data_IF_922739995094
#
_entry.id   IF_922739995094
#
_cell.length_a   1.000
_cell.length_b   1.000
_cell.length_c   1.000
_cell.angle_alpha   90.00
_cell.angle_beta   90.00
_cell.angle_gamma   90.00
#
_symmetry.space_group_name_H-M   'P 1'
#
loop_
_entity.id
_entity.type
_entity.pdbx_description
1 polymer ?
#
# COMPACT_ATOMS: atom_id res chain seq x y z
N UNK A 1 16.34 20.48 -8.36
CA UNK A 1 17.71 20.53 -9.43
C UNK A 1 18.06 18.91 -8.53
N UNK A 2 17.72 18.82 -7.22
CA UNK A 2 17.83 17.55 -6.27
C UNK A 2 16.83 17.66 -5.66
N UNK A 3 16.41 16.28 -5.11
CA UNK A 3 15.03 15.60 -4.46
C UNK A 3 14.78 14.52 -4.39
N UNK A 4 14.17 14.19 -2.81
CA UNK A 4 13.49 12.97 -2.63
C UNK A 4 12.02 13.19 -2.71
N UNK A 5 11.61 12.23 -2.94
CA UNK A 5 9.90 11.91 -3.25
C UNK A 5 9.87 11.91 -1.95
N UNK A 6 8.53 12.54 -1.37
CA UNK A 6 8.39 12.37 -0.18
C UNK A 6 7.46 11.26 -0.14
N UNK A 7 7.18 10.33 1.25
CA UNK A 7 6.53 9.11 1.92
C UNK A 7 4.72 9.33 1.20
N UNK A 8 4.30 8.23 0.90
CA UNK A 8 2.69 8.57 0.69
C UNK A 8 1.70 8.45 2.04
N UNK A 9 1.35 9.36 2.54
CA UNK A 9 0.58 9.05 3.82
C UNK A 9 -0.63 7.80 3.69
N UNK A 10 -0.90 6.91 5.11
CA UNK A 10 -1.22 5.97 5.08
C UNK A 10 -2.80 6.04 4.68
N UNK A 11 -3.60 5.26 4.34
CA UNK A 11 -5.19 5.31 3.94
C UNK A 11 -6.15 5.45 5.46
N UNK A 12 -7.07 6.26 4.72
CA UNK A 12 -7.98 6.96 6.00
C UNK A 12 -9.03 5.65 6.85
N UNK A 13 -8.81 5.65 7.98
CA UNK A 13 -9.54 4.12 8.70
C UNK A 13 -10.99 4.51 8.65
N UNK A 14 -11.94 3.74 8.16
CA UNK A 14 -13.26 3.37 7.75
C UNK A 14 -13.56 2.03 8.49
N UNK A 15 -14.84 2.23 8.74
CA UNK A 15 -15.80 1.06 9.53
C UNK A 15 -15.95 -0.18 8.39
N UNK A 16 -16.01 0.25 7.13
CA UNK A 16 -16.70 -0.93 6.01
C UNK A 16 -15.85 -1.07 5.12
N UNK A 17 -15.28 0.46 4.71
CA UNK A 17 -14.15 0.48 3.19
C UNK A 17 -13.15 1.21 3.52
N UNK A 18 -11.84 0.46 3.76
CA UNK A 18 -10.46 1.10 3.71
C UNK A 18 -10.18 2.32 3.11
N UNK A 19 -10.25 3.42 2.81
CA UNK A 19 -9.12 4.40 2.37
C UNK A 19 -7.91 3.83 1.64
N UNK A 20 -7.76 4.54 0.35
CA UNK A 20 -6.59 3.39 -0.59
C UNK A 20 -5.30 4.49 0.35
N UNK A 21 -4.16 4.18 0.29
CA UNK A 21 -2.76 4.81 0.90
C UNK A 21 -2.35 5.85 -0.65
N UNK A 22 -1.85 6.86 0.08
CA UNK A 22 -1.21 7.83 -0.86
C UNK A 22 -0.01 7.05 -1.65
N UNK A 23 -0.47 7.83 -2.75
CA UNK A 23 0.76 7.37 -3.34
C UNK A 23 2.54 8.12 -2.97
N UNK A 24 3.56 7.73 -2.78
CA UNK A 24 5.08 8.23 -3.10
C UNK A 24 4.93 9.36 -3.79
N UNK A 25 5.85 10.43 -3.34
CA UNK A 25 6.42 11.82 -3.97
C UNK A 25 7.10 11.42 -5.44
N UNK A 26 7.29 11.88 -6.51
CA UNK A 26 7.90 12.09 -7.29
C UNK A 26 9.98 12.38 -6.55
N UNK A 27 10.71 11.79 -7.20
CA UNK A 27 12.39 12.10 -6.59
C UNK A 27 12.50 13.39 -7.81
N UNK A 28 13.60 14.53 -7.38
CA UNK A 28 14.20 15.45 -7.94
C UNK A 28 14.67 15.56 -9.69
N UNK A 29 14.35 15.89 -10.33
CA UNK A 29 14.35 15.89 -12.05
C UNK A 29 15.65 15.00 -12.27
N UNK A 30 16.65 15.19 -12.09
CA UNK A 30 17.90 14.90 -12.19
C UNK A 30 18.42 13.94 -11.31
N UNK A 31 18.18 14.43 -10.35
CA UNK A 31 18.71 13.24 -9.15
C UNK A 31 17.83 12.97 -8.03
N UNK A 32 17.41 12.15 -8.21
CA UNK A 32 16.33 11.75 -6.48
C UNK A 32 15.50 10.61 -6.82
N UNK A 33 15.60 10.10 -5.42
CA UNK A 33 14.64 8.37 -5.30
C UNK A 33 12.97 9.24 -5.38
N UNK A 34 12.19 8.44 -5.97
CA UNK A 34 10.95 8.18 -5.41
C UNK A 34 11.21 7.85 -3.83
N UNK A 35 9.58 8.35 -3.28
CA UNK A 35 8.97 7.92 -2.38
C UNK A 35 8.50 6.77 -2.45
N UNK A 36 8.51 5.85 -1.10
CA UNK A 36 7.20 5.40 -1.07
C UNK A 36 6.01 5.13 -1.27
N UNK A 37 5.20 4.24 -1.59
CA UNK A 37 3.59 4.56 -1.18
C UNK A 37 3.17 4.31 -0.04
N UNK A 38 2.11 4.87 0.87
CA UNK A 38 1.85 4.69 1.74
C UNK A 38 0.36 3.28 1.72
N UNK A 39 0.19 2.47 3.20
CA UNK A 39 -0.26 1.58 2.87
C UNK A 39 -1.57 1.86 3.18
N UNK A 40 -2.26 0.73 2.37
CA UNK A 40 -3.78 1.21 2.28
C UNK A 40 -4.77 0.72 3.73
N UNK A 41 -5.77 1.14 4.46
CA UNK A 41 -6.21 1.41 5.44
C UNK A 41 -7.05 -0.56 5.36
N UNK A 42 -7.31 -0.91 7.02
CA UNK A 42 -8.24 -1.88 6.82
C UNK A 42 -9.08 -1.65 7.39
N UNK A 43 -10.29 -2.51 6.81
CA UNK A 43 -11.53 -2.64 7.03
C UNK A 43 -12.23 -3.42 7.70
N UNK A 44 -13.92 -3.54 7.35
CA UNK A 44 -14.55 -4.90 7.67
C UNK A 44 -15.22 -5.69 6.73
N UNK A 45 -15.29 -4.93 5.37
CA UNK A 45 -15.32 -5.44 4.40
C UNK A 45 -15.01 -5.11 3.39
N UNK A 46 -14.05 -3.99 2.68
CA UNK A 46 -13.13 -3.76 1.60
C UNK A 46 -12.36 -2.79 1.99
N UNK A 47 -11.17 -3.82 2.11
CA UNK A 47 -9.49 -2.90 1.91
C UNK A 47 -8.96 -2.11 1.40
N UNK A 48 -8.60 -0.96 1.73
CA UNK A 48 -8.34 0.36 0.97
C UNK A 48 -6.58 -0.81 0.36
N UNK A 49 -6.55 -0.53 -0.90
CA UNK A 49 -5.58 -0.14 -1.80
C UNK A 49 -4.28 0.50 -0.85
N UNK A 50 -3.06 -0.20 -1.06
CA UNK A 50 -1.64 -0.13 -0.99
C UNK A 50 -1.42 1.52 -1.99
N UNK A 51 -0.78 2.41 -2.30
CA UNK A 51 -0.24 3.71 -2.71
C UNK A 51 0.77 2.98 -3.58
N UNK A 52 1.03 3.43 -4.80
CA UNK A 52 2.03 3.35 -5.88
C UNK A 52 3.40 3.91 -4.82
N UNK A 53 4.56 3.66 -5.28
CA UNK A 53 5.76 3.90 -5.03
C UNK A 53 5.75 5.51 -6.52
N UNK A 54 7.07 6.03 -5.69
CA UNK A 54 7.12 7.24 -6.24
C UNK A 54 8.22 6.96 -7.56
N UNK A 55 8.12 7.73 -8.89
CA UNK A 55 8.99 7.77 -9.98
C UNK A 55 10.33 8.08 -9.70
N UNK A 56 11.38 7.56 -9.76
CA UNK A 56 12.93 8.37 -9.45
C UNK A 56 13.08 9.45 -10.30
N UNK A 57 14.19 10.49 -10.61
CA UNK A 57 14.43 11.37 -11.21
C UNK A 57 15.48 10.75 -12.48
N UNK A 58 16.07 11.29 -12.93
CA UNK A 58 17.54 10.43 -14.28
C UNK A 58 18.22 9.52 -13.96
N UNK A 59 18.49 9.88 -12.33
CA UNK A 59 19.70 9.59 -12.02
C UNK A 59 19.09 9.28 -10.33
N UNK A 60 18.46 7.77 -10.26
CA UNK A 60 17.76 7.48 -8.69
C UNK A 60 17.07 5.91 -8.75
N UNK A 61 16.51 6.14 -7.61
CA UNK A 61 15.57 4.52 -8.04
C UNK A 61 14.31 4.73 -7.32
N UNK A 62 13.54 3.86 -8.41
CA UNK A 62 11.82 4.32 -7.63
C UNK A 62 11.79 3.97 -6.46
N UNK A 63 10.27 4.75 -6.10
CA UNK A 63 9.77 4.13 -4.41
C UNK A 63 9.19 3.01 -4.35
N UNK A 64 9.10 2.38 -3.11
CA UNK A 64 8.38 1.01 -3.55
C UNK A 64 7.16 1.34 -3.21
N UNK A 65 6.11 0.62 -3.88
CA UNK A 65 4.64 0.36 -3.24
C UNK A 65 4.47 -0.18 -2.21
N UNK A 66 3.16 0.25 -1.68
CA UNK A 66 2.91 -0.15 -0.54
C UNK A 66 1.64 -1.74 -0.73
N UNK A 67 1.60 -2.10 0.79
CA UNK A 67 0.58 -3.53 0.65
C UNK A 67 -0.63 -2.98 1.12
N UNK A 68 -1.55 -3.23 0.35
CA UNK A 68 -3.15 -3.07 0.72
C UNK A 68 -3.27 -3.23 2.60
N UNK A 69 -4.50 -3.12 2.49
CA UNK A 69 -5.22 -3.21 4.14
C UNK A 69 -5.43 -4.52 4.09
N UNK A 70 -5.63 -5.21 4.85
CA UNK A 70 -6.05 -6.34 5.51
C UNK A 70 -7.53 -6.42 5.77
N UNK A 71 -8.27 -7.27 5.07
CA UNK A 71 -9.79 -7.08 5.16
C UNK A 71 -9.91 -8.29 6.22
N UNK A 72 -10.50 -7.87 7.29
CA UNK A 72 -11.39 -8.96 7.92
C UNK A 72 -12.14 -9.43 7.44
N UNK A 73 -12.28 -9.96 5.99
CA UNK A 73 -12.60 -11.26 5.58
C UNK A 73 -12.44 -12.36 5.81
N UNK A 74 -13.37 -12.51 6.79
CA UNK A 74 -13.47 -13.94 7.88
C UNK A 74 -11.79 -15.56 7.18
N UNK A 75 -10.90 -15.24 7.68
CA UNK A 75 -10.43 -16.54 6.97
C UNK A 75 -10.85 -17.65 7.59
N UNK A 76 -11.58 -18.36 6.34
CA UNK A 76 -12.91 -19.32 6.68
C UNK A 76 -11.69 -20.47 7.23
N UNK A 77 -11.83 -21.01 8.44
CA UNK A 77 -10.49 -22.63 8.62
C UNK A 77 -11.51 -23.49 7.76
N UNK A 78 -10.87 -24.01 6.80
CA UNK A 78 -11.59 -25.55 6.54
C UNK A 78 -11.17 -26.36 7.52
N UNK A 79 -12.29 -27.03 8.29
CA UNK A 79 -11.65 -28.20 8.65
C UNK A 79 -12.33 -29.41 8.18
N UNK A 80 -11.00 -29.81 7.43
CA UNK A 80 -11.23 -31.15 6.82
C UNK A 80 -11.27 -32.24 7.98
N UNK A 81 -12.72 -32.74 7.90
CA UNK A 81 -13.37 -33.54 9.11
C UNK A 81 -12.66 -34.57 7.72
N UNK A 82 -12.00 -36.18 8.31
CA UNK A 82 -12.05 -37.13 7.57
C UNK A 82 -13.22 -38.12 7.67
N UNK A 83 -13.61 -38.60 6.40
CA UNK A 83 -14.89 -39.04 6.43
C UNK A 83 -14.86 -40.39 7.41
N UNK A 84 -16.08 -40.82 7.58
CA UNK A 84 -16.26 -41.87 8.69
C UNK A 84 -15.78 -43.03 7.77
N UNK A 85 -15.95 -43.66 8.55
CA UNK A 85 -14.88 -45.30 8.08
C UNK A 85 -16.06 -46.18 7.68
#
# INVERSE_FOLDING_TARGET
MFGHGGAGGPGGLAANIGGPGGNGGAGGLLFGNGGAGGAGAIASAFSGNGGNGGAAGMIGDGGPGAPAGSAATGAATVVLAAPPA
#
